data_IF_616199491474
#
_entry.id   IF_616199491474
#
_cell.length_a   1.000
_cell.length_b   1.000
_cell.length_c   1.000
_cell.angle_alpha   90.00
_cell.angle_beta   90.00
_cell.angle_gamma   90.00
#
_symmetry.space_group_name_H-M   'P 1'
#
loop_
_entity.id
_entity.type
_entity.pdbx_description
1 polymer ?
#
# COMPACT_ATOMS: atom_id res chain seq x y z
N UNK A 1 4.13 4.69 2.60
CA UNK A 1 2.90 4.76 2.24
C UNK A 1 2.92 4.89 0.83
N UNK A 2 2.34 4.22 0.31
CA UNK A 2 2.30 4.53 -1.60
C UNK A 2 1.27 5.64 -1.92
N UNK A 3 1.93 6.81 -2.10
CA UNK A 3 0.65 8.11 -2.25
C UNK A 3 0.22 7.91 -3.57
N UNK A 4 -0.69 7.54 -4.16
CA UNK A 4 -1.54 7.62 -5.63
C UNK A 4 -1.91 8.88 -5.50
N UNK A 5 -1.15 9.97 -5.58
CA UNK A 5 -1.25 11.73 -5.62
C UNK A 5 -1.69 11.94 -4.90
N UNK A 6 -1.45 11.47 -3.22
CA UNK A 6 -1.46 11.81 -1.80
C UNK A 6 -3.47 12.25 -1.57
N UNK A 7 -3.97 10.76 -2.60
CA UNK A 7 -5.35 10.28 -2.24
C UNK A 7 -6.02 10.03 -1.12
N UNK A 8 -4.96 8.76 -0.20
CA UNK A 8 -5.25 8.41 0.74
C UNK A 8 -5.01 8.96 2.01
N UNK A 9 -3.82 9.56 2.27
CA UNK A 9 -3.63 10.44 2.92
C UNK A 9 -4.21 11.92 3.13
N UNK A 10 -4.75 12.31 1.86
CA UNK A 10 -5.89 13.67 1.78
C UNK A 10 -7.04 13.18 2.81
N UNK A 11 -7.15 11.53 2.81
CA UNK A 11 -8.62 11.37 3.29
C UNK A 11 -8.56 11.10 4.56
N UNK A 12 -7.17 10.57 5.17
CA UNK A 12 -7.26 10.44 6.55
C UNK A 12 -6.56 11.28 7.06
N UNK A 13 -5.79 12.19 6.56
CA UNK A 13 -5.58 13.35 7.67
C UNK A 13 -6.59 14.21 8.32
N UNK A 14 -7.69 14.38 8.01
CA UNK A 14 -8.41 14.99 9.10
C UNK A 14 -9.20 14.43 10.34
N UNK A 15 -8.45 12.96 10.12
CA UNK A 15 -8.87 11.76 11.67
C UNK A 15 -7.52 11.27 12.22
N UNK A 16 -6.43 12.29 11.95
CA UNK A 16 -5.04 11.97 12.42
C UNK A 16 -4.49 13.10 13.04
N UNK A 17 -3.42 12.94 13.73
CA UNK A 17 -2.70 13.99 14.40
C UNK A 17 -1.64 14.45 13.93
N UNK A 18 -0.96 13.47 13.11
CA UNK A 18 0.07 13.18 12.55
C UNK A 18 -0.30 12.47 11.38
N UNK A 19 0.36 13.00 10.11
CA UNK A 19 0.47 11.79 9.10
C UNK A 19 1.51 11.94 8.32
N UNK A 20 2.70 10.91 7.49
CA UNK A 20 3.72 10.97 7.38
C UNK A 20 3.18 10.16 5.84
N UNK A 21 2.82 11.02 4.75
CA UNK A 21 3.13 10.19 3.23
C UNK A 21 4.09 9.84 2.44
N UNK A 22 3.86 8.70 2.67
CA UNK A 22 5.33 8.17 1.37
C UNK A 22 5.21 8.08 0.11
N UNK A 23 6.48 8.63 -0.96
CA UNK A 23 6.59 7.66 -1.73
C UNK A 23 7.96 7.28 -2.41
N UNK A 24 8.11 6.44 -3.53
CA UNK A 24 9.60 6.33 -4.15
C UNK A 24 10.08 6.77 -5.09
N UNK A 25 8.41 7.11 -5.98
CA UNK A 25 8.45 8.28 -6.67
C UNK A 25 8.39 9.75 -6.52
N UNK A 26 9.63 10.63 -6.64
CA UNK A 26 9.79 11.93 -6.62
C UNK A 26 8.81 12.68 -7.46
N UNK A 27 8.43 12.34 -8.66
CA UNK A 27 7.15 12.65 -9.33
C UNK A 27 5.72 13.15 -8.61
N UNK A 28 5.50 11.58 -8.45
CA UNK A 28 3.89 11.27 -7.03
C UNK A 28 4.40 11.90 -5.79
N UNK A 29 5.15 12.34 -4.86
CA UNK A 29 5.18 13.26 -3.95
C UNK A 29 5.24 14.68 -4.58
N UNK A 30 5.53 15.01 -5.67
CA UNK A 30 5.46 16.50 -5.95
C UNK A 30 4.08 16.72 -6.07
N UNK A 31 3.05 16.09 -6.66
CA UNK A 31 2.10 15.84 -6.75
C UNK A 31 1.11 16.04 -5.46
N UNK A 32 1.73 14.90 -4.33
CA UNK A 32 1.71 14.82 -3.53
C UNK A 32 1.55 16.32 -2.27
N UNK A 33 2.36 16.89 -2.36
CA UNK A 33 2.66 18.11 -1.47
C UNK A 33 1.43 19.03 -2.25
N UNK A 34 1.24 19.50 -3.31
CA UNK A 34 0.83 20.14 -4.10
C UNK A 34 -1.17 19.97 -3.27
N UNK A 35 -1.20 18.69 -3.15
CA UNK A 35 -2.59 18.27 -2.43
C UNK A 35 -2.76 17.85 -0.93
N UNK A 36 -1.94 18.04 -0.35
CA UNK A 36 -1.62 17.77 1.00
C UNK A 36 -1.16 19.02 1.36
N UNK A 37 -0.66 20.30 0.86
CA UNK A 37 -0.55 21.49 1.45
C UNK A 37 -1.22 22.10 2.58
N UNK A 38 -3.03 21.33 1.76
CA UNK A 38 -3.69 22.15 3.14
C UNK A 38 -3.58 21.63 4.62
N UNK A 39 -3.12 20.69 4.70
CA UNK A 39 -3.20 19.75 5.90
C UNK A 39 -1.47 20.06 6.85
N UNK A 40 -1.39 20.64 7.78
CA UNK A 40 -0.26 21.59 7.83
C UNK A 40 0.52 20.25 9.21
N UNK A 41 -0.03 19.47 9.20
CA UNK A 41 0.21 18.44 10.14
C UNK A 41 0.45 16.78 9.38
N UNK A 42 0.58 17.39 8.02
CA UNK A 42 1.43 16.13 6.71
C UNK A 42 2.68 16.31 6.32
N UNK A 43 3.07 15.63 6.94
CA UNK A 43 4.83 15.30 5.92
C UNK A 43 4.60 14.56 4.79
N UNK A 44 5.12 15.16 3.99
CA UNK A 44 5.54 14.48 1.87
C UNK A 44 6.88 14.01 1.86
N UNK A 45 7.03 12.36 2.09
CA UNK A 45 8.91 12.50 2.08
C UNK A 45 8.95 10.96 1.33
N UNK A 46 10.31 11.07 0.27
CA UNK A 46 10.71 9.97 -0.04
C UNK A 46 10.52 8.70 0.77
N UNK A 47 10.26 7.50 0.19
CA UNK A 47 11.03 5.95 1.06
C UNK A 47 10.84 5.15 0.30
N UNK A 48 11.75 4.24 0.78
CA UNK A 48 11.24 2.95 -0.21
C UNK A 48 10.60 2.30 1.40
N UNK A 49 9.72 1.11 0.84
CA UNK A 49 8.58 0.81 1.79
C UNK A 49 9.33 -0.99 2.40
N UNK A 50 10.72 -1.02 1.33
CA UNK A 50 11.46 -2.15 1.67
C UNK A 50 12.21 -2.11 2.55
N UNK A 51 12.74 -0.18 2.67
CA UNK A 51 13.50 -0.33 3.85
C UNK A 51 13.54 1.73 4.19
N UNK A 52 12.54 1.14 5.35
CA UNK A 52 11.53 2.66 5.88
C UNK A 52 12.70 2.88 7.21
N UNK A 53 13.49 4.44 6.89
CA UNK A 53 14.47 5.02 8.00
C UNK A 53 13.58 5.39 9.04
N UNK A 54 12.53 4.65 9.73
CA UNK A 54 11.74 4.63 10.83
C UNK A 54 11.68 4.02 11.99
N UNK A 55 11.91 4.77 13.51
CA UNK A 55 12.24 3.52 14.74
C UNK A 55 11.17 2.46 14.59
N UNK A 56 11.38 1.44 15.15
CA UNK A 56 10.60 0.42 15.60
C UNK A 56 9.03 1.37 16.60
N UNK A 57 7.73 0.54 16.13
CA UNK A 57 6.58 0.72 16.98
C UNK A 57 6.32 2.32 16.81
N UNK A 58 6.69 3.22 15.42
CA UNK A 58 6.80 4.15 15.70
C UNK A 58 5.55 4.97 15.07
N UNK A 59 4.64 3.78 14.53
CA UNK A 59 3.07 4.06 14.06
C UNK A 59 2.42 3.71 14.63
N UNK A 60 0.87 3.98 14.71
CA UNK A 60 -0.36 3.27 15.41
C UNK A 60 -0.85 3.00 14.19
N UNK A 61 -0.87 3.24 12.76
CA UNK A 61 -1.04 2.66 11.97
C UNK A 61 -0.55 2.99 10.49
N UNK A 62 -0.50 1.92 9.22
CA UNK A 62 0.31 1.88 7.91
C UNK A 62 -0.69 1.64 6.85
N UNK A 63 -1.04 2.34 5.96
CA UNK A 63 -1.79 2.14 4.98
C UNK A 63 -0.64 1.92 3.87
N UNK A 64 -0.74 0.84 3.44
CA UNK A 64 0.68 0.33 2.39
C UNK A 64 -0.40 0.24 0.98
N UNK A 65 -1.15 1.57 0.35
CA UNK A 65 -1.74 1.91 -1.18
C UNK A 65 -1.38 1.02 -2.16
N UNK A 66 -1.81 0.00 -2.24
CA UNK A 66 -1.25 -0.36 -4.15
C UNK A 66 0.31 -0.49 -4.58
N UNK A 67 1.33 -1.19 -3.50
CA UNK A 67 2.27 -0.89 -3.68
C UNK A 67 2.51 -2.25 -3.61
N UNK A 68 2.41 -3.40 -2.51
CA UNK A 68 3.02 -4.55 -2.85
C UNK A 68 3.15 -5.26 -4.04
N UNK A 69 2.22 -5.33 -5.53
CA UNK A 69 1.78 -5.57 -5.89
C UNK A 69 3.27 -5.32 -7.36
N UNK A 70 3.97 -4.37 -6.96
CA UNK A 70 4.78 -3.91 -7.86
C UNK A 70 6.04 -3.98 -7.22
N UNK A 71 6.30 -4.60 -6.32
CA UNK A 71 7.65 -5.10 -5.57
C UNK A 71 8.47 -6.46 -6.20
N UNK A 72 9.16 -6.46 -6.36
CA UNK A 72 9.71 -8.27 -6.34
C UNK A 72 9.71 -9.31 -5.17
N UNK A 73 9.84 -8.47 -4.13
CA UNK A 73 9.53 -9.30 -2.65
C UNK A 73 8.85 -8.64 -1.75
N UNK A 74 7.54 -8.93 -1.74
CA UNK A 74 6.60 -7.86 -1.10
C UNK A 74 6.51 -8.12 0.27
N UNK A 75 7.06 -9.46 0.79
CA UNK A 75 7.53 -10.33 2.11
C UNK A 75 8.14 -8.79 3.15
N UNK A 76 9.03 -8.45 1.99
CA UNK A 76 10.46 -7.74 2.84
C UNK A 76 9.26 -6.62 3.45
N UNK A 77 8.62 -5.93 2.22
CA UNK A 77 7.86 -4.64 2.78
C UNK A 77 6.89 -5.24 3.63
N UNK A 78 6.20 -6.03 3.90
CA UNK A 78 5.59 -6.49 4.76
C UNK A 78 6.20 -6.45 6.15
N UNK A 79 6.69 -7.07 6.15
CA UNK A 79 7.87 -7.37 7.68
C UNK A 79 8.69 -5.86 8.23
N UNK A 80 8.88 -4.66 7.42
CA UNK A 80 9.29 -3.07 7.36
C UNK A 80 7.95 -2.21 8.08
N UNK A 81 6.78 -2.90 7.53
CA UNK A 81 5.92 -2.43 7.82
C UNK A 81 5.40 -2.86 9.28
N UNK A 82 5.53 -4.45 9.66
CA UNK A 82 5.02 -4.69 10.71
C UNK A 82 6.18 -4.38 11.92
N UNK A 83 7.48 -4.00 11.53
CA UNK A 83 8.06 -3.58 12.00
C UNK A 83 7.64 -2.12 12.96
N UNK A 84 7.90 -1.15 11.47
CA UNK A 84 6.96 0.84 12.26
C UNK A 84 6.01 0.67 12.62
N UNK A 85 5.56 -0.56 12.94
CA UNK A 85 3.53 -0.70 13.01
C UNK A 85 3.61 -0.79 15.03
N UNK A 86 3.45 -0.46 15.76
CA UNK A 86 3.68 -0.74 17.02
C UNK A 86 2.76 -2.01 17.46
N UNK A 87 2.66 -2.80 18.35
CA UNK A 87 2.16 -3.63 18.52
C UNK A 87 0.74 -3.75 19.07
N UNK A 88 -0.39 -4.31 18.28
CA UNK A 88 -1.72 -3.66 18.65
C UNK A 88 -2.10 -2.39 17.13
N UNK A 89 -1.65 -2.02 16.58
CA UNK A 89 -1.50 -0.92 15.74
C UNK A 89 -1.98 -1.74 14.33
N UNK A 90 -2.31 -0.86 13.44
CA UNK A 90 -4.05 -1.16 12.16
C UNK A 90 -2.44 -1.28 11.19
N UNK A 91 -2.54 -2.58 10.25
CA UNK A 91 -2.02 -2.58 9.14
C UNK A 91 -3.29 -2.76 8.04
N UNK A 92 -3.05 -1.90 6.69
CA UNK A 92 -4.46 -1.86 5.69
C UNK A 92 -3.39 -1.82 4.58
N UNK A 93 -3.81 -3.09 3.80
CA UNK A 93 -3.14 -3.08 2.49
C UNK A 93 -4.16 -3.79 0.95
N UNK A 94 -4.58 -2.16 0.67
CA UNK A 94 -5.63 -2.04 -0.53
C UNK A 94 -3.97 -2.70 -1.72
N UNK A 95 -4.98 -3.32 -2.60
CA UNK A 95 -3.96 -3.84 -4.10
C UNK A 95 -5.23 -4.17 -4.66
N UNK A 96 -5.12 -3.74 -6.36
CA UNK A 96 -5.77 -4.11 -7.16
C UNK A 96 -5.49 -5.55 -7.91
N UNK A 97 -6.31 -6.38 -7.43
CA UNK A 97 -6.24 -7.62 -8.45
C UNK A 97 -7.44 -7.85 -9.52
N UNK A 98 -6.41 -8.55 -10.31
CA UNK A 98 -6.82 -8.94 -11.68
C UNK A 98 -6.81 -10.23 -12.24
N UNK A 99 -8.39 -10.86 -12.22
CA UNK A 99 -8.90 -12.22 -12.21
C UNK A 99 -7.99 -13.29 -13.36
N UNK A 100 -7.04 -13.70 -13.21
CA UNK A 100 -6.28 -14.95 -14.23
C UNK A 100 -6.67 -14.79 -15.72
N UNK A 101 -8.37 -15.04 -15.89
CA UNK A 101 -8.64 -15.29 -17.19
C UNK A 101 -8.49 -13.85 -18.47
N UNK A 102 -8.56 -12.96 -17.46
CA UNK A 102 -8.37 -11.68 -17.65
C UNK A 102 -6.54 -10.93 -18.18
N UNK A 103 -5.92 -11.67 -17.25
CA UNK A 103 -4.41 -11.62 -17.58
C UNK A 103 -3.97 -11.55 -18.94
N UNK A 104 -4.78 -12.19 -19.58
CA UNK A 104 -4.04 -12.69 -21.24
C UNK A 104 -4.36 -11.50 -21.89
N UNK A 105 -5.29 -10.25 -21.32
CA UNK A 105 -5.91 -9.53 -22.75
C UNK A 105 -5.08 -8.06 -22.79
N UNK A 106 -5.19 -7.70 -24.23
CA UNK A 106 -4.45 -7.02 -24.60
C UNK A 106 -4.49 -5.14 -23.93
N UNK A 107 -5.07 -5.07 -22.97
CA UNK A 107 -5.05 -4.12 -21.57
C UNK A 107 -4.06 -4.27 -21.05
N UNK A 108 -2.91 -5.38 -20.64
CA UNK A 108 -2.47 -5.17 -19.63
C UNK A 108 -0.76 -5.06 -20.94
N UNK A 109 -0.90 -5.33 -22.00
CA UNK A 109 0.14 -4.83 -23.00
C UNK A 109 -0.27 -3.38 -23.13
N UNK A 110 -0.87 -2.90 -23.25
CA UNK A 110 -1.40 -1.42 -23.46
C UNK A 110 -0.68 -0.67 -22.17
N UNK A 111 -0.92 -0.74 -20.70
CA UNK A 111 -0.62 -0.26 -19.73
C UNK A 111 0.68 -0.51 -18.94
N UNK A 112 1.64 -1.72 -19.74
CA UNK A 112 2.80 -1.79 -19.91
C UNK A 112 3.72 -0.93 -20.88
N UNK A 113 3.23 -0.62 -21.46
CA UNK A 113 3.76 0.34 -22.43
C UNK A 113 4.03 2.00 -21.77
N UNK A 114 2.91 2.32 -20.73
CA UNK A 114 3.23 3.37 -19.21
C UNK A 114 4.29 2.99 -18.70
N UNK A 115 4.90 2.04 -18.31
CA UNK A 115 6.05 1.80 -17.63
C UNK A 115 5.76 1.06 -16.35
N UNK A 116 4.09 0.26 -16.14
CA UNK A 116 3.54 -0.06 -15.07
C UNK A 116 4.00 -1.36 -15.52
N UNK A 117 5.24 -2.23 -14.81
CA UNK A 117 5.34 -3.60 -14.90
C UNK A 117 4.93 -4.04 -13.43
N UNK A 118 3.70 -4.85 -13.65
CA UNK A 118 3.20 -5.55 -12.08
C UNK A 118 4.04 -6.88 -12.36
N UNK A 119 4.74 -7.07 -11.23
CA UNK A 119 6.12 -7.97 -10.79
C UNK A 119 5.09 -9.66 -10.13
N UNK A 120 3.94 -8.70 -9.62
CA UNK A 120 3.43 -9.80 -9.01
C UNK A 120 2.07 -9.94 -8.87
N UNK A 121 1.15 -10.76 -10.09
CA UNK A 121 -0.24 -10.40 -10.29
C UNK A 121 -1.09 -11.48 -9.15
N UNK A 122 -1.42 -10.40 -8.31
CA UNK A 122 -2.48 -11.08 -7.37
C UNK A 122 -3.54 -11.30 -8.02
N UNK A 123 -4.81 -12.26 -7.58
CA UNK A 123 -5.32 -13.05 -7.52
C UNK A 123 -6.36 -12.78 -6.44
N UNK A 124 -7.42 -12.72 -5.62
CA UNK A 124 -8.09 -12.77 -4.31
C UNK A 124 -7.73 -13.63 -3.74
N UNK A 125 -7.25 -15.18 -4.08
CA UNK A 125 -6.83 -16.35 -3.81
C UNK A 125 -5.44 -15.78 -3.33
N UNK A 126 -4.35 -16.06 -4.41
CA UNK A 126 -3.31 -15.82 -4.19
C UNK A 126 -2.72 -14.28 -3.17
N UNK A 127 -3.66 -13.25 -3.19
CA UNK A 127 -3.39 -12.47 -2.39
C UNK A 127 -4.10 -12.75 -0.38
N UNK A 128 -4.76 -13.62 -0.48
CA UNK A 128 -4.78 -14.30 0.65
C UNK A 128 -3.70 -15.35 1.42
N UNK A 129 -3.65 -15.89 0.36
CA UNK A 129 -2.32 -16.69 0.68
C UNK A 129 -0.88 -16.27 0.56
N UNK A 130 -0.86 -15.09 0.54
CA UNK A 130 0.56 -14.35 0.86
C UNK A 130 0.35 -14.12 2.29
N UNK A 131 -0.48 -13.69 3.12
CA UNK A 131 -0.85 -13.03 4.17
C UNK A 131 -0.72 -14.36 5.16
N UNK A 132 -1.37 -15.30 5.10
CA UNK A 132 -1.26 -16.79 5.65
C UNK A 132 0.30 -17.32 5.38
N UNK A 133 1.05 -16.85 4.32
CA UNK A 133 2.88 -17.40 4.53
C UNK A 133 3.29 -16.43 4.82
N UNK A 134 2.75 -15.26 5.39
CA UNK A 134 3.78 -14.46 6.28
C UNK A 134 3.15 -14.51 7.39
N UNK A 135 2.87 -15.00 7.57
CA UNK A 135 2.08 -15.36 9.31
C UNK A 135 1.10 -14.25 10.09
N UNK A 136 0.08 -13.88 9.21
CA UNK A 136 -0.51 -13.03 9.22
C UNK A 136 -1.98 -13.59 10.18
N UNK A 137 -2.12 -13.14 11.17
CA UNK A 137 -3.48 -13.71 11.74
C UNK A 137 -4.85 -12.46 11.63
N UNK A 138 -5.73 -13.08 11.85
CA UNK A 138 -7.13 -11.76 12.23
C UNK A 138 -7.00 -11.04 10.56
N UNK A 139 -6.95 -11.57 9.56
CA UNK A 139 -6.89 -10.52 7.95
C UNK A 139 -8.30 -10.81 8.02
N UNK A 140 -8.97 -9.17 7.90
CA UNK A 140 -10.09 -9.45 7.36
C UNK A 140 -9.34 -9.01 5.90
N UNK A 141 -10.67 -9.01 4.67
CA UNK A 141 -11.15 -8.71 3.55
C UNK A 141 -11.91 -7.88 3.08
N UNK A 142 -12.15 -6.72 2.65
CA UNK A 142 -12.78 -6.20 1.63
C UNK A 142 -12.34 -6.24 0.38
N UNK A 143 -13.75 -6.32 -0.54
CA UNK A 143 -13.37 -6.13 -1.57
C UNK A 143 -14.52 -4.62 -2.45
N UNK A 144 -13.62 -4.12 -3.01
CA UNK A 144 -14.11 -2.77 -3.41
C UNK A 144 -14.60 -2.76 -5.09
N UNK A 145 -15.59 -3.01 -5.44
CA UNK A 145 -15.55 -3.12 -6.88
C UNK A 145 -15.87 -1.64 -7.68
N UNK A 146 -14.86 -2.08 -8.72
CA UNK A 146 -14.27 -1.29 -9.75
C UNK A 146 -14.40 -1.61 -11.16
N UNK A 147 -13.78 -0.84 -12.35
CA UNK A 147 -13.26 -0.84 -13.58
C UNK A 147 -12.12 -1.77 -13.17
N UNK A 148 -11.26 -1.63 -12.18
CA UNK A 148 -10.21 -2.63 -11.49
C UNK A 148 -11.00 -2.98 -10.53
N UNK A 149 -11.11 -4.49 -9.57
CA UNK A 149 -11.33 -4.18 -8.40
C UNK A 149 -10.16 -4.35 -7.48
N UNK A 150 -10.60 -3.66 -6.39
CA UNK A 150 -9.28 -3.77 -5.19
C UNK A 150 -9.69 -4.75 -4.37
N UNK A 151 -8.81 -5.36 -3.72
CA UNK A 151 -9.12 -6.11 -2.24
C UNK A 151 -8.64 -5.33 -1.11
N UNK A 152 -8.95 -5.12 -0.11
CA UNK A 152 -8.34 -4.16 1.30
C UNK A 152 -7.96 -5.40 2.37
N UNK A 153 -6.88 -5.60 2.21
CA UNK A 153 -6.78 -6.39 2.90
C UNK A 153 -6.39 -5.42 4.50
N UNK A 154 -6.87 -5.85 5.87
CA UNK A 154 -7.08 -5.19 7.02
C UNK A 154 -6.51 -5.88 7.92
N UNK A 155 -5.77 -6.06 9.61
CA UNK A 155 -5.52 -6.92 10.23
C UNK A 155 -4.75 -5.80 11.34
N UNK A 156 -4.69 -6.12 12.74
CA UNK A 156 -4.08 -5.40 13.85
C UNK A 156 -2.34 -6.30 13.76
N UNK A 157 -1.90 -5.61 14.11
CA UNK A 157 0.32 -6.04 14.23
C UNK A 157 -0.05 -6.51 15.52
N UNK A 158 0.30 -8.31 15.52
CA UNK A 158 -0.15 -9.10 16.50
C UNK A 158 1.56 -9.29 16.53
N UNK A 159 2.63 -8.82 16.41
CA UNK A 159 4.42 -8.75 16.57
C UNK A 159 4.25 -8.83 18.34
#
# INVERSE_FOLDING_TARGET
>A
MCVRHGAIAAAIAPACARVVATDYSEGMLKQARKKLARFPHVVVEQADITDLHYADDSFDAVVAGNVIHLLPEPGDALKEIKRVVRPGGMIIVPTYVVPKKRAHTMFLRLISRFGVHFQEHFDPASYRAFFERMGCTGVTYRVVRGRIPCVIASFTNDR
#
